data_IF_823379052121
#
_entry.id   IF_823379052121
#
_cell.length_a   1.000
_cell.length_b   1.000
_cell.length_c   1.000
_cell.angle_alpha   90.00
_cell.angle_beta   90.00
_cell.angle_gamma   90.00
#
_symmetry.space_group_name_H-M   'P 1'
#
loop_
_entity.id
_entity.type
_entity.pdbx_description
1 polymer ?
#
# COMPACT_ATOMS: atom_id res chain seq x y z
N UNK A 1 6.13 -4.48 -6.81
CA UNK A 1 4.81 -4.43 -5.56
C UNK A 1 4.16 -3.26 -6.37
N UNK A 2 5.00 -2.02 -5.79
CA UNK A 2 3.80 -0.91 -6.56
C UNK A 2 3.77 -0.75 -7.77
N UNK A 3 4.37 -1.08 -8.97
CA UNK A 3 4.08 -0.69 -10.12
C UNK A 3 2.77 -1.55 -10.45
N UNK A 4 2.94 -2.89 -9.95
CA UNK A 4 1.77 -4.26 -10.66
C UNK A 4 0.13 -3.66 -9.87
N UNK A 5 0.55 -3.08 -8.85
CA UNK A 5 -0.77 -2.26 -7.58
C UNK A 5 -0.97 -1.53 -8.59
N UNK A 6 -0.24 -0.25 -8.91
CA UNK A 6 -0.68 0.70 -9.96
C UNK A 6 -1.12 0.81 -11.34
N UNK A 7 -0.61 -0.55 -11.85
CA UNK A 7 -1.05 -1.19 -13.01
C UNK A 7 -2.19 -1.54 -12.96
N UNK A 8 -2.94 -2.11 -11.85
CA UNK A 8 -4.11 -2.84 -11.78
C UNK A 8 -5.55 -1.49 -11.77
N UNK A 9 -5.08 -0.49 -11.06
CA UNK A 9 -6.01 0.20 -11.09
C UNK A 9 -6.10 1.18 -12.01
N UNK A 10 -4.64 1.56 -13.03
CA UNK A 10 -5.07 2.26 -14.69
C UNK A 10 -5.74 1.56 -15.46
N UNK A 11 -5.59 0.03 -15.23
CA UNK A 11 -6.61 -1.00 -16.16
C UNK A 11 -7.93 -0.51 -15.97
N UNK A 12 -8.52 -0.41 -14.57
CA UNK A 12 -9.53 -0.27 -14.14
C UNK A 12 -10.60 1.19 -14.62
N UNK A 13 -9.51 1.79 -14.61
CA UNK A 13 -9.62 3.63 -15.10
C UNK A 13 -9.82 3.78 -16.41
N UNK A 14 -9.10 3.27 -17.09
CA UNK A 14 -8.98 2.84 -18.66
C UNK A 14 -10.08 2.54 -19.34
N UNK A 15 -10.48 1.55 -18.65
CA UNK A 15 -11.94 1.17 -19.66
C UNK A 15 -12.91 1.84 -19.30
N UNK A 16 -13.19 3.08 -18.41
CA UNK A 16 -14.30 4.19 -18.59
C UNK A 16 -14.12 4.70 -20.07
N UNK A 17 -15.26 5.19 -20.75
CA UNK A 17 -15.60 5.79 -21.75
C UNK A 17 -15.04 7.07 -21.92
N UNK A 18 -15.12 7.74 -20.98
CA UNK A 18 -15.05 9.24 -20.73
C UNK A 18 -14.29 9.79 -19.06
N UNK A 19 -13.41 9.06 -18.36
CA UNK A 19 -13.09 9.22 -17.13
C UNK A 19 -12.55 10.78 -17.08
N UNK A 20 -13.66 11.23 -15.80
CA UNK A 20 -13.07 13.11 -15.45
C UNK A 20 -11.66 12.46 -14.96
N UNK A 21 -10.75 13.85 -15.66
CA UNK A 21 -9.18 13.80 -15.20
C UNK A 21 -8.87 14.22 -13.82
N UNK A 22 -9.67 14.67 -13.22
CA UNK A 22 -9.34 14.64 -11.57
C UNK A 22 -9.70 13.32 -10.87
N UNK A 23 -10.61 12.61 -11.50
CA UNK A 23 -10.62 10.68 -10.48
C UNK A 23 -9.48 10.31 -11.59
N UNK A 24 -8.93 10.31 -12.48
CA UNK A 24 -8.02 9.67 -13.15
C UNK A 24 -6.48 9.98 -12.22
N UNK A 25 -6.39 11.47 -11.85
CA UNK A 25 -4.95 11.43 -10.94
C UNK A 25 -5.37 11.34 -9.62
N UNK A 26 -6.70 11.71 -8.82
CA UNK A 26 -7.02 11.16 -7.69
C UNK A 26 -6.64 9.31 -7.91
N UNK A 27 -7.30 8.45 -8.63
CA UNK A 27 -6.54 7.28 -9.16
C UNK A 27 -5.36 6.70 -8.45
N UNK A 28 -4.55 7.14 -10.13
CA UNK A 28 -2.91 7.14 -9.91
C UNK A 28 -2.32 7.47 -9.01
N UNK A 29 -2.93 8.63 -8.12
CA UNK A 29 -1.72 9.21 -6.25
C UNK A 29 -2.55 8.39 -5.53
N UNK A 30 -3.67 7.46 -5.29
CA UNK A 30 -4.10 6.38 -4.37
C UNK A 30 -3.18 5.06 -5.02
N UNK A 31 -3.36 4.79 -5.62
CA UNK A 31 -2.33 3.45 -6.83
C UNK A 31 -1.00 3.37 -6.23
N UNK A 32 -0.30 4.71 -6.35
CA UNK A 32 0.99 5.14 -5.60
C UNK A 32 1.35 4.74 -4.22
N UNK A 33 0.04 5.78 -3.53
CA UNK A 33 0.46 5.41 -1.89
C UNK A 33 0.36 4.04 -1.73
N UNK A 34 -0.66 3.16 -1.90
CA UNK A 34 -1.01 2.11 -1.54
C UNK A 34 -0.08 1.00 -1.97
N UNK A 35 0.52 1.50 -3.31
CA UNK A 35 1.77 0.56 -3.43
C UNK A 35 3.31 0.51 -3.14
N UNK A 36 2.73 1.59 -2.36
CA UNK A 36 4.33 2.07 -1.39
C UNK A 36 3.98 1.76 0.25
N UNK A 37 2.63 1.50 0.81
CA UNK A 37 2.22 1.25 1.93
C UNK A 37 2.23 -0.54 1.69
N UNK A 38 1.87 -0.94 1.07
CA UNK A 38 2.00 -2.40 0.80
C UNK A 38 4.06 -3.00 1.34
N UNK A 39 4.42 -2.80 0.15
CA UNK A 39 6.15 -2.75 0.54
C UNK A 39 6.36 -2.18 1.80
N UNK A 40 6.01 -1.25 2.70
CA UNK A 40 5.95 -0.72 3.94
C UNK A 40 5.36 -1.82 4.95
N UNK A 41 4.39 -1.97 4.89
CA UNK A 41 4.06 -3.28 5.23
C UNK A 41 4.51 -4.99 5.28
N UNK A 42 4.74 -5.13 4.20
CA UNK A 42 5.44 -6.46 3.74
C UNK A 42 7.09 -6.17 4.76
N UNK A 43 8.06 -5.19 4.78
CA UNK A 43 9.05 -5.18 5.74
C UNK A 43 8.83 -4.97 7.04
N UNK A 44 7.29 -4.55 7.36
CA UNK A 44 7.52 -4.67 8.90
C UNK A 44 7.00 -5.94 8.94
N UNK A 45 6.02 -7.08 8.33
CA UNK A 45 6.05 -8.17 8.63
C UNK A 45 7.09 -9.02 8.25
N UNK A 46 8.10 -8.92 7.90
CA UNK A 46 9.34 -9.64 7.82
C UNK A 46 9.89 -9.31 9.32
N UNK A 47 9.86 -8.75 9.62
CA UNK A 47 10.25 -8.60 11.11
C UNK A 47 9.46 -8.96 12.25
N UNK A 48 7.99 -8.41 12.80
CA UNK A 48 7.50 -8.59 13.59
C UNK A 48 6.72 -10.05 13.17
N UNK A 49 6.37 -10.65 12.28
CA UNK A 49 5.39 -11.73 11.65
C UNK A 49 5.67 -13.01 11.98
N UNK A 50 5.02 -13.57 12.13
CA UNK A 50 5.31 -14.99 12.48
C UNK A 50 5.57 -15.81 11.87
N UNK A 51 6.87 -16.63 11.56
CA UNK A 51 7.11 -17.04 9.98
C UNK A 51 6.24 -17.99 9.79
N UNK A 52 5.64 -19.20 10.93
CA UNK A 52 4.40 -20.04 10.28
C UNK A 52 3.37 -19.19 9.38
N UNK A 53 3.09 -18.20 9.62
CA UNK A 53 1.81 -16.93 9.47
C UNK A 53 2.12 -16.53 7.73
N UNK A 54 3.50 -16.26 8.10
CA UNK A 54 4.18 -15.37 6.38
C UNK A 54 4.60 -16.69 5.13
N UNK A 55 4.53 -17.98 5.70
CA UNK A 55 5.05 -18.68 4.65
C UNK A 55 6.83 -18.55 4.20
N UNK A 56 7.52 -18.09 5.02
CA UNK A 56 8.73 -17.19 4.90
C UNK A 56 9.88 -17.68 6.25
N UNK A 57 10.68 -18.13 6.31
CA UNK A 57 11.82 -18.05 7.65
C UNK A 57 12.42 -16.16 8.17
N UNK A 58 11.98 -16.17 9.03
CA UNK A 58 12.10 -14.60 9.18
C UNK A 58 13.43 -13.83 9.44
N UNK A 59 13.09 -12.91 8.91
CA UNK A 59 15.08 -12.20 9.18
C UNK A 59 15.54 -12.71 7.34
N UNK A 60 14.64 -12.93 6.59
CA UNK A 60 15.10 -13.00 5.33
C UNK A 60 15.83 -11.97 4.59
N UNK A 61 14.92 -10.88 4.88
CA UNK A 61 15.73 -9.52 4.33
C UNK A 61 17.15 -9.41 5.10
N UNK A 62 16.95 -9.31 6.34
CA UNK A 62 18.27 -9.01 7.57
C UNK A 62 19.43 -9.90 6.65
N UNK A 63 19.10 -11.10 6.45
CA UNK A 63 20.57 -12.02 6.05
C UNK A 63 20.80 -11.76 4.93
N UNK A 64 20.51 -10.85 4.24
CA UNK A 64 20.92 -10.48 2.54
C UNK A 64 21.25 -8.95 2.54
N UNK A 65 21.30 -8.29 3.79
CA UNK A 65 21.97 -6.50 4.22
C UNK A 65 20.82 -5.85 3.04
N UNK A 66 19.41 -6.15 2.75
CA UNK A 66 19.10 -5.24 1.78
C UNK A 66 18.49 -4.17 2.70
N UNK A 67 18.17 -3.21 2.40
CA UNK A 67 17.56 -1.86 3.25
C UNK A 67 16.37 -1.73 3.34
N UNK A 68 15.78 -2.02 4.23
CA UNK A 68 14.21 -1.80 4.43
C UNK A 68 13.58 -0.84 5.26
N UNK A 69 12.10 -0.64 4.93
CA UNK A 69 11.82 0.35 5.99
C UNK A 69 12.23 0.49 7.17
N UNK A 70 11.92 -0.88 8.33
CA UNK A 70 12.48 -0.42 9.57
C UNK A 70 13.60 -0.49 9.74
N UNK A 71 14.58 -0.92 8.83
CA UNK A 71 16.32 -0.60 8.88
C UNK A 71 16.26 1.10 9.00
N UNK A 72 15.86 1.75 8.18
CA UNK A 72 16.22 3.23 8.06
C UNK A 72 15.17 3.88 8.66
N UNK A 73 14.25 3.59 9.40
CA UNK A 73 12.98 4.29 10.37
C UNK A 73 12.78 3.80 11.45
N UNK A 74 13.01 2.45 11.22
CA UNK A 74 12.94 1.93 12.76
C UNK A 74 11.19 1.39 12.76
N UNK A 75 10.88 0.56 13.44
CA UNK A 75 9.41 -0.23 13.19
C UNK A 75 8.36 1.01 13.77
N UNK A 76 8.47 1.48 14.24
CA UNK A 76 7.71 3.19 14.87
C UNK A 76 7.45 3.63 13.88
N UNK A 77 8.71 4.09 12.97
CA UNK A 77 8.81 5.15 12.01
C UNK A 77 7.80 4.53 10.91
N UNK A 78 8.20 3.13 10.89
CA UNK A 78 7.71 2.35 9.91
C UNK A 78 6.16 2.70 9.46
N UNK A 79 5.70 2.00 10.80
CA UNK A 79 4.24 1.74 11.23
C UNK A 79 3.70 3.58 10.84
N UNK A 80 4.20 4.80 10.94
CA UNK A 80 3.75 6.22 11.11
C UNK A 80 3.62 6.05 9.57
N UNK A 81 4.57 5.74 8.81
CA UNK A 81 4.42 5.67 7.30
C UNK A 81 3.92 5.13 6.57
N UNK A 82 3.13 3.78 6.95
CA UNK A 82 2.41 2.72 6.13
C UNK A 82 0.99 3.81 6.40
N UNK A 83 0.81 4.34 8.39
CA UNK A 83 -0.70 5.13 8.53
C UNK A 83 -0.56 6.28 7.72
N UNK A 84 0.60 7.24 7.19
CA UNK A 84 0.71 8.53 6.66
C UNK A 84 -0.05 8.23 4.91
N UNK A 85 0.29 6.93 4.37
CA UNK A 85 0.47 6.29 3.33
C UNK A 85 -1.23 6.34 3.03
N UNK A 86 -1.63 5.64 3.74
CA UNK A 86 -2.92 5.26 3.96
C UNK A 86 -3.77 6.47 3.94
N UNK A 87 -3.62 7.78 4.97
CA UNK A 87 -4.54 8.86 5.07
C UNK A 87 -4.68 9.06 3.17
N UNK A 88 -3.03 9.67 2.97
CA UNK A 88 -3.11 10.38 1.15
C UNK A 88 -3.78 9.66 0.45
N UNK A 89 -3.48 7.82 0.60
CA UNK A 89 -4.47 7.45 -0.18
C UNK A 89 -6.26 7.66 -0.15
N UNK A 90 -6.60 7.76 1.30
CA UNK A 90 -7.83 8.07 1.11
C UNK A 90 -8.39 9.73 1.09
N UNK A 91 -7.27 10.37 1.09
CA UNK A 91 -7.75 11.49 0.64
C UNK A 91 -7.64 12.34 -0.82
N UNK A 92 -7.02 11.42 -1.13
CA UNK A 92 -6.81 11.62 -2.86
C UNK A 92 -8.08 10.63 -3.66
N UNK A 93 -8.96 9.59 -3.03
CA UNK A 93 -10.62 9.34 -3.19
C UNK A 93 -11.45 10.52 -2.52
N UNK A 94 -11.54 11.18 -2.15
CA UNK A 94 -12.41 12.24 -2.01
C UNK A 94 -13.14 12.90 -2.39
N UNK A 95 -12.78 13.10 -3.81
CA UNK A 95 -13.65 13.77 -4.95
C UNK A 95 -14.93 12.15 -5.28
N UNK A 96 -14.82 11.19 -5.04
CA UNK A 96 -15.27 10.06 -5.62
C UNK A 96 -16.57 9.92 -4.49
N UNK A 97 -17.20 9.18 -5.44
CA UNK A 97 -18.46 8.67 -3.90
C UNK A 97 -18.19 7.39 -3.66
N UNK A 98 -19.54 7.18 -2.83
CA UNK A 98 -19.39 5.50 -1.92
C UNK A 98 -19.37 4.70 -3.09
N UNK A 99 -19.13 4.45 -4.33
CA UNK A 99 -18.35 3.89 -5.38
C UNK A 99 -16.81 3.32 -5.21
N UNK A 100 -16.48 4.53 -4.24
CA UNK A 100 -15.08 4.18 -4.07
C UNK A 100 -14.94 3.30 -2.88
N UNK A 101 -15.73 2.97 -2.01
CA UNK A 101 -15.81 2.34 -0.71
C UNK A 101 -14.86 1.40 -0.64
N UNK A 102 -15.04 0.24 -1.82
CA UNK A 102 -14.08 -0.59 -2.02
C UNK A 102 -12.45 -0.64 -2.13
N UNK A 103 -12.09 0.45 -2.17
CA UNK A 103 -10.68 1.37 -2.52
C UNK A 103 -10.45 1.98 -1.52
N UNK A 104 -11.28 2.38 -0.56
CA UNK A 104 -11.24 3.01 1.12
C UNK A 104 -10.82 1.76 2.02
N UNK A 105 -11.80 0.78 1.84
CA UNK A 105 -11.34 -0.55 2.37
C UNK A 105 -10.42 -1.34 2.16
N UNK A 106 -9.48 -1.10 1.04
CA UNK A 106 -8.71 -1.97 0.79
C UNK A 106 -7.33 -1.15 0.62
N UNK A 107 -7.65 0.30 1.26
CA UNK A 107 -6.50 1.22 1.79
C UNK A 107 -6.34 0.59 3.57
N UNK A 108 -7.15 0.41 3.77
CA UNK A 108 -7.31 -0.10 5.65
C UNK A 108 -7.25 -1.49 5.65
N UNK A 109 -7.14 -2.42 4.52
CA UNK A 109 -6.90 -3.55 4.89
C UNK A 109 -5.17 -3.65 4.63
N UNK A 110 -4.97 -2.89 3.33
CA UNK A 110 -3.36 -3.39 3.42
C UNK A 110 -2.68 -2.75 4.25
N UNK A 111 -2.55 -1.80 5.37
CA UNK A 111 -1.91 -0.69 6.59
C UNK A 111 -2.07 -1.81 7.72
N UNK A 112 -3.77 -3.04 7.78
CA UNK A 112 -4.18 -3.43 9.14
C UNK A 112 -3.94 -5.03 9.12
N UNK A 113 -3.38 -5.23 7.61
CA UNK A 113 -3.35 -6.85 7.77
C UNK A 113 -1.67 -7.31 8.69
N UNK A 114 -2.20 -8.71 8.95
CA UNK A 114 -0.81 -9.21 9.46
C UNK A 114 -0.43 -10.53 9.19
N UNK A 115 -0.78 -10.47 7.76
CA UNK A 115 0.10 -11.30 6.80
C UNK A 115 0.08 -10.77 5.11
#
# INVERSE_FOLDING_TARGET
TGALIRASVQLGTLQAADPDPEHVRGLDHYAKCIGLAFQVVDDILDIEGDPESLGKTKGKDMANNKPTYPSLLGLEGSHRMAKRLQQEALDSLCPLDAKADPLRWLAGYIVDRSR
#
